data_IF_090918641768
#
_entry.id   IF_090918641768
#
_cell.length_a   1.000
_cell.length_b   1.000
_cell.length_c   1.000
_cell.angle_alpha   90.00
_cell.angle_beta   90.00
_cell.angle_gamma   90.00
#
_symmetry.space_group_name_H-M   'P 1'
#
loop_
_entity.id
_entity.type
_entity.pdbx_description
1 polymer ?
#
# COMPACT_ATOMS: atom_id res chain seq x y z
N UNK A 1 -4.82 9.94 9.46
CA UNK A 1 -3.47 9.64 9.72
C UNK A 1 -2.49 10.59 8.42
N UNK A 2 -1.43 10.55 8.46
CA UNK A 2 -0.66 11.25 7.57
C UNK A 2 -0.54 10.02 6.22
N UNK A 3 -0.39 10.29 4.72
CA UNK A 3 0.19 9.30 3.90
C UNK A 3 1.51 9.99 3.64
N UNK A 4 2.68 9.40 3.77
CA UNK A 4 3.98 9.40 3.28
C UNK A 4 4.11 8.38 2.57
N UNK A 5 5.00 9.20 1.37
CA UNK A 5 5.31 8.18 0.25
C UNK A 5 6.62 8.22 0.28
N UNK A 6 7.22 6.83 -0.05
CA UNK A 6 8.95 6.78 -0.71
C UNK A 6 8.88 7.70 -2.63
N UNK A 7 9.45 8.27 -2.75
CA UNK A 7 9.83 8.99 -4.11
C UNK A 7 9.38 7.69 -5.47
N UNK A 8 10.20 6.45 -4.81
CA UNK A 8 9.59 5.82 -6.42
C UNK A 8 8.18 4.96 -6.08
N UNK A 9 7.60 5.16 -4.78
CA UNK A 9 6.47 4.66 -4.42
C UNK A 9 5.50 5.66 -5.24
N UNK A 10 5.69 6.95 -5.07
CA UNK A 10 4.35 8.06 -5.25
C UNK A 10 4.90 8.16 -6.96
N UNK A 11 5.85 8.15 -7.28
CA UNK A 11 5.95 7.92 -8.89
C UNK A 11 5.22 6.69 -9.62
N UNK A 12 5.37 5.71 -9.02
CA UNK A 12 4.71 4.44 -9.91
C UNK A 12 2.90 4.84 -9.42
N UNK A 13 2.69 5.04 -8.25
CA UNK A 13 1.44 5.85 -8.24
C UNK A 13 0.77 7.01 -9.38
N UNK A 14 1.57 7.99 -9.63
CA UNK A 14 1.47 8.49 -10.68
C UNK A 14 1.18 8.41 -12.11
N UNK A 15 1.83 7.16 -12.32
CA UNK A 15 2.16 5.74 -13.28
C UNK A 15 0.98 5.56 -13.81
N UNK A 16 -0.03 4.97 -12.47
CA UNK A 16 -1.10 4.08 -12.55
C UNK A 16 -1.96 4.83 -12.79
N UNK A 17 -2.44 6.16 -12.40
CA UNK A 17 -3.30 7.52 -12.42
C UNK A 17 -3.57 7.14 -14.06
N UNK A 18 -2.18 7.15 -14.87
CA UNK A 18 -2.86 7.34 -16.16
C UNK A 18 -2.42 5.69 -17.18
N UNK A 19 -2.04 4.84 -16.52
CA UNK A 19 -1.88 3.27 -17.42
C UNK A 19 -2.86 2.42 -16.82
N UNK A 20 -3.47 2.78 -15.75
CA UNK A 20 -4.54 1.59 -15.29
C UNK A 20 -5.32 2.28 -14.45
N UNK A 21 -6.49 2.71 -14.56
CA UNK A 21 -7.30 3.45 -13.39
C UNK A 21 -7.60 2.41 -12.22
N UNK A 22 -7.94 1.00 -13.08
CA UNK A 22 -8.62 -0.05 -12.00
C UNK A 22 -7.43 -0.36 -10.84
N UNK A 23 -5.72 -0.40 -11.65
CA UNK A 23 -5.50 -0.24 -10.59
C UNK A 23 -4.96 1.27 -9.44
N UNK A 24 -5.48 2.11 -10.12
CA UNK A 24 -5.00 3.20 -9.05
C UNK A 24 -6.09 2.89 -8.12
N UNK A 25 -7.66 2.78 -8.65
CA UNK A 25 -8.85 2.47 -7.48
C UNK A 25 -8.55 1.58 -6.35
N UNK A 26 -7.91 0.30 -6.83
CA UNK A 26 -7.84 -0.72 -6.07
C UNK A 26 -6.40 -0.23 -4.83
N UNK A 27 -5.28 0.31 -5.54
CA UNK A 27 -4.30 1.04 -4.05
C UNK A 27 -5.09 2.27 -3.79
N UNK A 28 -5.99 3.18 -4.13
CA UNK A 28 -6.89 3.84 -2.99
C UNK A 28 -7.87 3.03 -1.81
N UNK A 29 -8.38 1.79 -2.18
CA UNK A 29 -9.45 1.15 -1.41
C UNK A 29 -8.12 0.65 -0.66
N UNK A 30 -7.31 -0.06 -0.53
CA UNK A 30 -6.15 -0.36 0.29
C UNK A 30 -5.61 0.70 1.37
N UNK A 31 -5.24 1.56 0.76
CA UNK A 31 -4.62 2.78 1.58
C UNK A 31 -5.94 2.92 2.63
N UNK A 32 -6.86 3.35 2.24
CA UNK A 32 -8.04 3.53 3.09
C UNK A 32 -8.36 2.49 3.89
N UNK A 33 -8.68 1.42 3.60
CA UNK A 33 -8.29 0.23 4.29
C UNK A 33 -7.41 0.22 5.79
N UNK A 34 -6.14 0.42 5.28
CA UNK A 34 -4.96 0.54 6.19
C UNK A 34 -5.50 1.32 7.13
N UNK A 35 -5.68 2.84 7.08
CA UNK A 35 -6.25 3.81 7.84
C UNK A 35 -7.50 3.06 8.59
N UNK A 36 -8.20 2.81 8.43
CA UNK A 36 -9.31 2.16 9.12
C UNK A 36 -8.55 0.86 10.07
N UNK A 37 -8.71 -0.15 9.55
CA UNK A 37 -7.93 -1.41 10.15
C UNK A 37 -6.55 -1.85 10.11
N UNK A 38 -5.73 -1.10 9.73
CA UNK A 38 -4.13 -1.15 10.74
C UNK A 38 -4.12 -2.44 9.50
N UNK A 39 -3.29 -3.16 9.90
CA UNK A 39 -2.35 -4.88 9.51
C UNK A 39 -3.46 -5.84 9.11
N UNK A 40 -4.76 -5.16 9.44
CA UNK A 40 -5.98 -6.28 9.31
C UNK A 40 -6.97 -5.64 8.25
N UNK A 41 -7.48 -6.26 7.52
CA UNK A 41 -8.13 -6.16 6.84
C UNK A 41 -8.17 -6.86 5.13
N UNK A 42 -8.48 -6.27 4.04
CA UNK A 42 -8.72 -6.85 2.31
C UNK A 42 -7.29 -6.95 1.73
N UNK A 43 -6.66 -7.53 0.64
CA UNK A 43 -5.74 -7.63 -0.29
C UNK A 43 -5.25 -8.33 0.80
N UNK A 44 -5.57 -9.54 2.16
CA UNK A 44 -4.38 -10.58 2.47
C UNK A 44 -3.49 -9.71 2.67
N UNK A 45 -3.09 -9.19 3.82
CA UNK A 45 -2.06 -8.48 4.40
C UNK A 45 -1.08 -9.40 5.30
N UNK A 46 0.39 -9.26 4.85
CA UNK A 46 1.38 -10.40 4.94
C UNK A 46 2.45 -9.27 5.22
N UNK A 47 2.82 -9.52 6.96
CA UNK A 47 4.29 -8.86 7.24
C UNK A 47 5.85 -9.47 6.03
N UNK A 48 6.52 -7.96 5.67
CA UNK A 48 8.09 -8.60 4.85
C UNK A 48 8.31 -9.55 6.04
N UNK A 49 9.30 -10.09 5.06
CA UNK A 49 10.89 -10.91 5.90
C UNK A 49 11.99 -10.35 5.28
N UNK A 50 13.23 -10.48 6.34
CA UNK A 50 14.32 -10.24 5.83
C UNK A 50 15.02 -9.05 4.82
N UNK A 51 15.02 -8.09 6.50
CA UNK A 51 15.47 -6.88 6.34
C UNK A 51 14.37 -5.59 5.99
N UNK A 52 12.97 -6.43 6.16
CA UNK A 52 12.20 -5.53 5.68
C UNK A 52 11.09 -5.18 6.52
N UNK A 53 11.67 -5.29 8.12
CA UNK A 53 10.76 -5.10 9.01
C UNK A 53 10.11 -4.25 9.51
N UNK A 54 9.05 -4.28 10.26
CA UNK A 54 7.71 -3.46 10.31
C UNK A 54 6.68 -2.98 9.37
N UNK A 55 7.35 -3.73 7.74
CA UNK A 55 6.37 -3.38 6.42
C UNK A 55 5.91 -4.97 6.04
N UNK A 56 4.64 -4.31 5.57
CA UNK A 56 3.66 -5.28 4.92
C UNK A 56 3.21 -4.85 3.66
N UNK A 57 2.74 -5.97 2.85
CA UNK A 57 1.80 -5.54 1.84
C UNK A 57 1.04 -6.05 1.63
N UNK A 58 0.01 -5.85 0.60
CA UNK A 58 -1.24 -5.97 0.49
C UNK A 58 -1.42 -6.56 -0.93
N UNK A 59 -1.85 -7.61 -1.18
CA UNK A 59 -2.35 -7.63 -2.87
C UNK A 59 -2.64 -6.39 -3.09
N UNK A 60 -2.93 -5.91 -4.66
CA UNK A 60 -3.46 -5.01 -5.26
C UNK A 60 -3.75 -6.00 -6.51
N UNK A 61 -3.43 -6.99 -7.04
CA UNK A 61 -3.52 -8.02 -8.45
C UNK A 61 -2.92 -9.32 -8.09
N UNK A 62 -3.23 -9.88 -8.71
CA UNK A 62 -2.01 -11.20 -9.03
C UNK A 62 -0.71 -10.99 -8.96
N UNK A 63 -0.14 -9.57 -9.98
CA UNK A 63 0.84 -9.04 -10.15
C UNK A 63 1.90 -8.14 -9.38
N UNK A 64 1.16 -7.61 -8.68
CA UNK A 64 1.56 -6.14 -8.34
C UNK A 64 0.04 -6.10 -6.68
N UNK A 65 1.98 -6.05 -5.81
CA UNK A 65 1.60 -5.56 -4.30
C UNK A 65 1.81 -4.23 -3.73
N UNK A 66 1.22 -3.62 -2.57
CA UNK A 66 0.97 -2.20 -2.04
C UNK A 66 2.20 -2.80 -0.77
N UNK A 67 3.21 -1.85 -0.70
CA UNK A 67 4.02 -2.46 0.09
C UNK A 67 3.97 -0.96 1.33
N UNK A 68 3.62 -0.97 2.25
CA UNK A 68 3.83 0.10 3.07
C UNK A 68 3.91 -0.26 4.81
N UNK A 69 4.09 0.85 5.77
CA UNK A 69 4.71 0.36 7.06
C UNK A 69 3.92 1.55 7.71
N UNK A 70 3.18 1.43 8.99
CA UNK A 70 2.35 1.98 9.92
C UNK A 70 3.29 2.16 10.94
N UNK A 71 3.11 3.34 11.36
CA UNK A 71 4.18 4.26 12.57
C UNK A 71 3.72 5.63 12.86
N UNK A 72 3.28 5.96 14.17
CA UNK A 72 2.98 7.16 14.41
C UNK A 72 2.01 8.20 13.83
N UNK A 73 0.70 7.39 13.90
CA UNK A 73 -0.15 8.08 12.84
C UNK A 73 0.28 8.15 11.84
N UNK A 74 0.41 7.84 10.85
CA UNK A 74 0.69 7.76 9.58
C UNK A 74 0.77 6.45 8.61
N UNK A 75 1.18 6.43 7.45
CA UNK A 75 1.64 5.08 6.56
C UNK A 75 2.27 5.23 5.77
#
# INVERSE_FOLDING_TARGET
MKLVWDENAWQDYLWWRTENRKILKRINVLIQDIARNGNDGIGKPEPLKHGFQGYWSRRINDEHRLIYKISDDQI
#
